data_IF_906234865250
#
_entry.id   IF_906234865250
#
_cell.length_a   1.000
_cell.length_b   1.000
_cell.length_c   1.000
_cell.angle_alpha   90.00
_cell.angle_beta   90.00
_cell.angle_gamma   90.00
#
_symmetry.space_group_name_H-M   'P 1'
#
loop_
_entity.id
_entity.type
_entity.pdbx_description
1 polymer ?
#
# COMPACT_ATOMS: atom_id res chain seq x y z
N UNK A 1 -60.66 -16.13 -31.68
CA UNK A 1 -59.20 -16.34 -32.03
C UNK A 1 -58.06 -16.21 -30.76
N UNK A 2 -57.51 -16.79 -30.44
CA UNK A 2 -56.61 -17.19 -29.32
C UNK A 2 -55.27 -16.89 -29.62
N UNK A 3 -54.31 -15.56 -29.18
CA UNK A 3 -53.27 -15.39 -29.58
C UNK A 3 -52.78 -16.04 -28.67
N UNK A 4 -51.80 -16.79 -28.04
CA UNK A 4 -50.85 -17.40 -27.12
C UNK A 4 -49.26 -16.84 -27.10
N UNK A 5 -49.92 -15.89 -26.11
CA UNK A 5 -48.03 -15.24 -25.90
C UNK A 5 -47.25 -16.19 -25.08
N UNK A 6 -46.19 -16.26 -25.58
CA UNK A 6 -44.82 -17.18 -25.33
C UNK A 6 -44.09 -16.63 -24.09
N UNK A 7 -43.79 -16.18 -23.18
CA UNK A 7 -43.44 -15.99 -21.90
C UNK A 7 -41.86 -16.20 -21.94
N UNK A 8 -41.02 -16.05 -23.05
CA UNK A 8 -39.45 -16.40 -22.63
C UNK A 8 -38.80 -15.78 -21.40
N UNK A 9 -38.51 -16.54 -20.37
CA UNK A 9 -37.79 -16.45 -19.24
C UNK A 9 -36.61 -16.36 -19.40
N UNK A 10 -35.99 -15.39 -19.49
CA UNK A 10 -34.64 -14.81 -19.82
C UNK A 10 -33.95 -15.20 -18.05
N UNK A 11 -33.46 -16.33 -17.86
CA UNK A 11 -32.52 -16.86 -16.80
C UNK A 11 -31.05 -15.80 -16.64
N UNK A 12 -31.09 -14.75 -16.12
CA UNK A 12 -29.89 -14.06 -16.27
C UNK A 12 -28.86 -14.90 -15.34
N UNK A 13 -28.75 -15.41 -15.37
CA UNK A 13 -26.99 -16.32 -14.22
C UNK A 13 -26.27 -15.09 -14.20
N UNK A 14 -26.56 -14.67 -12.82
CA UNK A 14 -25.89 -13.68 -12.35
C UNK A 14 -24.66 -14.60 -11.63
N UNK A 15 -23.26 -14.35 -12.06
CA UNK A 15 -21.91 -15.12 -12.12
C UNK A 15 -22.06 -13.98 -10.88
N UNK A 16 -21.95 -14.63 -9.88
CA UNK A 16 -21.36 -14.10 -8.60
C UNK A 16 -19.40 -14.17 -8.61
N UNK A 17 -19.09 -13.45 -9.92
CA UNK A 17 -17.94 -12.81 -9.33
C UNK A 17 -17.09 -12.66 -7.81
N UNK A 18 -16.52 -13.70 -7.63
CA UNK A 18 -16.01 -13.65 -6.12
C UNK A 18 -14.53 -12.99 -6.06
N UNK A 19 -15.21 -11.59 -5.63
CA UNK A 19 -14.17 -10.38 -5.41
C UNK A 19 -12.99 -11.56 -4.47
N UNK A 20 -11.92 -12.16 -5.05
CA UNK A 20 -10.91 -12.75 -4.40
C UNK A 20 -10.39 -11.62 -3.25
N UNK A 21 -10.91 -11.40 -2.34
CA UNK A 21 -9.98 -10.31 -1.34
C UNK A 21 -8.56 -10.79 -1.43
N UNK A 22 -8.06 -9.97 -2.18
CA UNK A 22 -6.16 -10.03 -2.12
C UNK A 22 -5.70 -11.06 -0.39
N UNK A 23 -5.00 -12.15 0.09
CA UNK A 23 -5.02 -12.39 0.99
C UNK A 23 -3.64 -11.62 1.44
N UNK A 24 -3.42 -10.50 2.60
CA UNK A 24 -2.15 -10.09 2.86
C UNK A 24 -1.03 -10.74 3.01
N UNK A 25 -1.44 -12.09 2.81
CA UNK A 25 0.08 -13.35 3.11
C UNK A 25 0.61 -13.06 1.56
N UNK A 26 0.92 -12.77 1.01
CA UNK A 26 0.97 -12.83 -0.67
C UNK A 26 1.97 -11.52 -0.88
N UNK A 27 2.36 -11.24 -0.16
CA UNK A 27 3.37 -10.47 -0.62
C UNK A 27 4.84 -10.50 0.23
N UNK A 28 5.39 -10.74 -0.93
CA UNK A 28 6.79 -11.61 -0.67
C UNK A 28 7.91 -10.23 0.00
N UNK A 29 7.86 -9.56 -0.14
CA UNK A 29 8.57 -8.65 0.08
C UNK A 29 7.97 -7.99 1.56
N UNK A 30 6.63 -7.62 1.57
CA UNK A 30 6.28 -7.21 3.52
C UNK A 30 6.36 -8.04 4.28
N UNK A 31 6.81 -9.70 3.63
CA UNK A 31 6.88 -10.76 4.54
C UNK A 31 8.52 -10.89 5.11
N UNK A 32 9.47 -9.74 3.99
CA UNK A 32 10.93 -9.80 4.23
C UNK A 32 11.20 -8.96 5.35
N UNK A 33 10.55 -7.97 5.19
CA UNK A 33 10.42 -6.57 6.18
C UNK A 33 9.50 -6.54 7.09
N UNK A 34 10.02 -6.07 8.49
CA UNK A 34 9.06 -5.42 9.59
C UNK A 34 8.26 -4.43 9.64
N UNK A 35 6.82 -4.59 9.71
CA UNK A 35 6.14 -3.08 9.36
C UNK A 35 6.49 -2.20 11.05
N UNK A 36 7.19 -0.80 10.90
CA UNK A 36 7.38 0.34 11.50
C UNK A 36 6.08 0.06 12.91
N UNK A 37 5.24 -0.76 13.11
CA UNK A 37 3.82 -0.74 13.75
C UNK A 37 4.22 -1.83 14.54
N UNK A 38 4.95 -2.91 14.01
CA UNK A 38 4.58 -4.09 14.43
C UNK A 38 6.08 -4.08 15.21
N UNK A 39 6.98 -3.48 15.09
CA UNK A 39 8.64 -2.90 15.76
C UNK A 39 8.28 -2.01 17.31
N UNK A 40 7.23 -1.21 16.93
CA UNK A 40 6.91 -0.71 17.94
C UNK A 40 6.04 -0.93 18.84
N UNK A 41 5.14 -1.54 18.51
CA UNK A 41 4.29 -2.41 19.53
C UNK A 41 4.53 -3.95 19.98
N UNK A 42 6.10 -4.19 19.35
CA UNK A 42 6.62 -5.48 20.50
C UNK A 42 7.82 -4.99 20.91
N UNK A 43 8.40 -3.84 21.06
CA UNK A 43 9.72 -2.97 21.35
C UNK A 43 9.83 -3.83 23.14
N UNK A 44 9.31 -3.78 23.68
CA UNK A 44 9.74 -4.26 25.30
C UNK A 44 9.71 -5.64 25.11
N UNK A 45 8.55 -6.72 24.42
CA UNK A 45 9.42 -7.90 24.04
C UNK A 45 10.57 -8.90 23.35
N UNK A 46 10.94 -7.63 22.01
CA UNK A 46 12.18 -7.74 21.43
C UNK A 46 13.83 -7.34 21.85
N UNK A 47 13.31 -6.55 23.43
CA UNK A 47 14.37 -5.53 23.99
C UNK A 47 15.24 -4.85 23.15
N UNK A 48 14.23 -3.86 22.43
CA UNK A 48 15.34 -2.51 21.77
C UNK A 48 15.65 -2.10 23.06
N UNK A 49 16.66 -1.96 22.56
CA UNK A 49 17.96 -0.46 23.30
C UNK A 49 17.13 1.05 23.55
N UNK A 50 17.38 1.91 24.29
CA UNK A 50 16.90 3.25 24.21
C UNK A 50 17.66 3.72 22.48
N UNK A 51 18.91 3.79 22.34
CA UNK A 51 19.20 4.08 21.31
C UNK A 51 18.39 3.66 20.04
N UNK A 52 18.18 2.64 20.20
CA UNK A 52 17.16 1.60 18.68
C UNK A 52 15.97 2.51 18.58
N UNK A 53 15.45 2.35 19.84
CA UNK A 53 13.95 3.20 20.07
C UNK A 53 13.96 4.95 19.33
N UNK A 54 14.88 5.40 19.96
CA UNK A 54 15.25 7.02 19.56
C UNK A 54 14.87 6.98 18.13
N UNK A 55 16.27 6.01 17.29
CA UNK A 55 16.34 5.74 15.89
C UNK A 55 14.91 5.68 15.28
N UNK A 56 14.19 4.06 15.67
CA UNK A 56 13.06 4.66 14.72
C UNK A 56 12.06 5.55 15.09
N UNK A 57 11.81 5.75 16.39
CA UNK A 57 11.04 7.01 16.32
C UNK A 57 11.63 8.65 15.47
N UNK A 58 12.72 8.63 15.53
CA UNK A 58 13.21 9.55 14.00
C UNK A 58 12.98 9.06 12.69
N UNK A 59 13.41 7.81 12.57
CA UNK A 59 13.22 7.54 10.95
C UNK A 59 11.70 7.40 10.79
N UNK A 60 10.88 7.15 11.40
CA UNK A 60 9.14 6.91 11.58
C UNK A 60 8.87 8.11 11.01
N UNK A 61 9.16 9.07 12.10
CA UNK A 61 8.58 10.62 11.83
C UNK A 61 9.33 11.53 11.11
N UNK A 62 10.42 10.75 10.33
CA UNK A 62 10.98 11.79 8.89
C UNK A 62 10.39 11.20 7.67
N UNK A 63 9.82 9.60 7.68
CA UNK A 63 9.58 8.99 6.92
C UNK A 63 7.86 9.24 7.02
N UNK A 64 7.02 10.22 7.86
CA UNK A 64 5.71 10.15 7.68
C UNK A 64 5.15 11.67 7.16
N UNK A 65 6.40 12.39 7.60
CA UNK A 65 6.38 13.87 7.00
C UNK A 65 6.62 14.02 5.56
N UNK A 66 7.76 12.98 4.76
CA UNK A 66 7.97 13.07 3.92
C UNK A 66 6.70 12.29 2.59
N UNK A 67 6.18 11.20 3.54
CA UNK A 67 4.81 10.59 2.82
C UNK A 67 3.83 12.07 2.55
N UNK A 68 3.94 12.94 3.15
CA UNK A 68 2.51 13.57 3.63
C UNK A 68 3.01 14.83 2.40
N UNK A 69 4.11 14.92 2.02
CA UNK A 69 4.64 15.73 1.17
C UNK A 69 4.64 15.37 -0.13
N UNK A 70 4.53 13.96 -0.28
CA UNK A 70 4.63 13.22 -1.74
C UNK A 70 3.51 12.86 -1.68
N UNK A 71 2.20 12.33 -0.83
CA UNK A 71 0.81 12.38 -1.28
C UNK A 71 0.23 13.54 -1.96
N UNK A 72 0.69 15.05 -1.31
CA UNK A 72 0.24 15.91 -2.30
C UNK A 72 0.90 16.33 -3.11
N UNK A 73 1.83 15.84 -3.62
CA UNK A 73 2.58 16.15 -5.02
C UNK A 73 1.56 15.10 -6.19
N UNK A 74 1.28 13.73 -5.56
CA UNK A 74 0.71 12.64 -6.02
C UNK A 74 -0.30 13.51 -6.08
N UNK A 75 -1.71 14.20 -5.32
CA UNK A 75 -2.76 14.76 -5.80
C UNK A 75 -2.49 15.83 -6.87
N UNK A 76 -1.82 16.81 -6.65
CA UNK A 76 -1.28 17.55 -7.77
C UNK A 76 -1.50 17.15 -9.10
N UNK A 77 -0.74 16.37 -9.11
CA UNK A 77 -0.17 15.91 -10.79
C UNK A 77 -1.65 15.10 -10.96
N UNK A 78 -2.33 14.09 -10.39
CA UNK A 78 -3.65 13.32 -10.86
C UNK A 78 -4.76 14.80 -10.97
N UNK A 79 -4.64 15.63 -10.18
CA UNK A 79 -5.67 16.37 -11.03
C UNK A 79 -5.28 17.03 -12.07
N UNK A 80 -4.31 17.79 -12.28
CA UNK A 80 -3.70 18.07 -13.35
C UNK A 80 -4.69 17.24 -14.99
N UNK A 81 -3.83 15.66 -14.68
CA UNK A 81 -4.14 14.66 -15.64
C UNK A 81 -5.84 14.59 -15.91
N UNK A 82 -6.45 14.27 -14.45
CA UNK A 82 -8.03 14.52 -14.86
C UNK A 82 -8.51 15.65 -15.66
N UNK A 83 -7.74 16.68 -15.39
CA UNK A 83 -8.17 17.69 -16.19
C UNK A 83 -7.89 18.02 -17.50
N UNK A 84 -6.88 17.42 -17.82
CA UNK A 84 -6.63 17.08 -19.37
C UNK A 84 -7.45 16.21 -19.85
N UNK A 85 -8.07 15.25 -19.01
CA UNK A 85 -8.86 13.99 -19.96
C UNK A 85 -10.47 14.57 -19.95
N UNK A 86 -10.84 15.56 -19.02
CA UNK A 86 -12.27 16.44 -19.34
C UNK A 86 -12.29 16.76 -20.07
N UNK A 87 -11.25 17.61 -21.06
CA UNK A 87 -11.40 18.38 -22.35
C UNK A 87 -12.14 17.32 -23.21
N UNK A 88 -12.75 17.98 -24.44
CA UNK A 88 -13.37 17.81 -25.05
C UNK A 88 -12.37 17.57 -26.28
N UNK A 89 -11.63 17.67 -26.48
CA UNK A 89 -10.65 17.06 -27.38
C UNK A 89 -9.24 16.63 -26.53
N UNK A 90 -9.14 15.57 -26.49
CA UNK A 90 -7.79 15.22 -25.46
C UNK A 90 -6.60 14.86 -26.37
N UNK A 91 -5.41 15.72 -25.77
CA UNK A 91 -3.92 15.65 -26.28
C UNK A 91 -3.51 14.87 -25.66
N UNK A 92 -3.27 13.38 -26.68
CA UNK A 92 -2.48 12.15 -26.32
C UNK A 92 -0.99 12.45 -25.45
N UNK A 93 -0.30 13.42 -26.25
CA UNK A 93 0.92 13.60 -25.82
C UNK A 93 1.32 14.18 -24.46
N UNK A 94 -0.08 15.41 -24.43
CA UNK A 94 -0.29 16.09 -23.17
C UNK A 94 -0.36 14.87 -21.70
N UNK A 95 -1.50 14.03 -21.90
CA UNK A 95 -1.63 13.09 -21.22
C UNK A 95 -1.14 12.13 -20.38
N UNK A 96 -0.07 11.70 -21.43
CA UNK A 96 0.87 10.55 -21.35
C UNK A 96 2.10 11.50 -20.63
N UNK A 97 2.59 12.47 -21.21
CA UNK A 97 3.50 13.19 -20.54
C UNK A 97 2.96 13.91 -19.35
N UNK A 98 1.68 13.94 -18.49
CA UNK A 98 1.47 14.05 -17.33
C UNK A 98 1.24 13.14 -16.69
N UNK A 99 0.69 11.81 -17.04
CA UNK A 99 0.77 10.47 -16.73
C UNK A 99 2.34 9.96 -16.06
N UNK A 100 3.44 10.36 -17.20
CA UNK A 100 5.07 10.24 -16.48
C UNK A 100 5.18 10.64 -14.97
N UNK A 101 4.74 12.34 -14.94
CA UNK A 101 4.80 12.63 -13.66
C UNK A 101 3.84 11.90 -12.36
N UNK A 102 2.51 11.69 -12.38
CA UNK A 102 1.91 10.72 -11.50
C UNK A 102 3.00 9.71 -11.33
N UNK A 103 3.02 8.87 -12.63
CA UNK A 103 3.70 7.95 -12.29
C UNK A 103 5.61 8.02 -11.44
N UNK A 104 6.28 9.02 -11.58
CA UNK A 104 7.04 9.42 -10.88
C UNK A 104 6.74 9.69 -9.22
N UNK A 105 5.40 10.54 -9.04
CA UNK A 105 5.29 10.73 -7.83
C UNK A 105 4.97 9.29 -6.87
N UNK A 106 4.66 8.43 -7.25
CA UNK A 106 3.95 7.16 -6.77
C UNK A 106 5.25 6.44 -7.06
N UNK A 107 6.11 6.37 -7.46
CA UNK A 107 7.14 5.67 -7.66
C UNK A 107 8.14 6.19 -6.15
N UNK A 108 8.55 7.58 -6.00
CA UNK A 108 9.23 8.86 -5.02
C UNK A 108 8.31 7.84 -3.32
N UNK A 109 6.89 7.37 -3.60
CA UNK A 109 6.35 7.19 -2.28
C UNK A 109 6.64 5.42 -2.10
N UNK A 110 6.61 4.46 -3.30
CA UNK A 110 7.15 3.54 -3.17
C UNK A 110 8.50 3.23 -2.50
N UNK A 111 9.20 4.07 -2.67
CA UNK A 111 11.57 3.97 -3.00
C UNK A 111 11.06 4.19 -1.36
N UNK A 112 10.26 5.39 -0.60
CA UNK A 112 10.73 5.88 0.77
C UNK A 112 9.85 4.82 1.27
N UNK A 113 8.94 4.06 1.34
CA UNK A 113 8.38 2.72 2.06
C UNK A 113 9.28 2.03 2.01
N UNK A 114 9.89 1.50 0.50
CA UNK A 114 11.19 0.11 1.01
C UNK A 114 12.27 0.99 1.61
N UNK A 115 12.52 1.96 1.56
CA UNK A 115 13.77 2.68 2.29
C UNK A 115 13.58 2.91 3.81
N UNK A 116 12.44 3.14 4.41
CA UNK A 116 11.99 2.84 5.87
C UNK A 116 12.53 1.25 6.53
N UNK A 117 11.71 0.70 5.16
CA UNK A 117 11.64 -0.89 6.27
C UNK A 117 13.36 -1.55 6.05
N UNK A 118 13.76 -1.05 5.25
CA UNK A 118 15.28 -1.43 4.69
C UNK A 118 15.90 -1.33 6.56
N UNK A 119 15.78 0.08 6.48
CA UNK A 119 16.44 1.27 7.47
C UNK A 119 16.18 0.61 8.76
N UNK A 120 14.70 0.24 9.29
CA UNK A 120 14.39 -0.62 10.37
C UNK A 120 15.00 -1.86 10.45
N UNK A 121 14.92 -2.97 9.44
CA UNK A 121 15.30 -4.01 9.60
C UNK A 121 17.01 -4.41 9.57
N UNK A 122 17.51 -3.59 8.99
CA UNK A 122 19.02 -3.26 9.53
C UNK A 122 19.70 -2.63 10.72
N UNK A 123 18.76 -1.57 11.67
CA UNK A 123 18.96 -1.29 12.88
C UNK A 123 18.57 -2.67 14.01
N UNK A 124 18.05 -3.98 13.35
CA UNK A 124 17.33 -4.59 14.34
C UNK A 124 18.68 -6.03 14.27
N UNK A 125 18.80 -6.02 15.68
CA UNK A 125 19.40 -7.36 15.70
C UNK A 125 19.33 -8.87 14.91
N UNK A 126 20.02 -9.41 14.47
CA UNK A 126 19.26 -10.91 14.28
C UNK A 126 18.39 -12.04 14.68
N UNK A 127 19.03 -11.67 16.62
CA UNK A 127 17.91 -12.25 17.21
C UNK A 127 16.50 -11.56 17.71
N UNK A 128 16.81 -10.00 17.39
CA UNK A 128 15.55 -9.29 17.22
C UNK A 128 14.70 -9.71 15.91
N UNK A 129 15.39 -9.42 14.76
CA UNK A 129 14.32 -10.36 13.59
C UNK A 129 13.96 -10.94 13.99
N UNK A 130 14.39 -12.41 14.27
CA UNK A 130 13.55 -13.78 14.38
C UNK A 130 12.24 -13.59 15.69
N UNK A 131 12.64 -13.07 17.03
CA UNK A 131 11.63 -12.90 17.75
C UNK A 131 10.39 -12.21 17.15
N UNK A 132 10.68 -10.67 16.26
CA UNK A 132 9.71 -9.99 15.51
C UNK A 132 8.89 -11.67 14.80
N UNK A 133 9.46 -11.96 14.05
CA UNK A 133 8.84 -13.16 12.83
C UNK A 133 8.03 -14.16 13.58
N UNK A 134 8.59 -14.63 15.17
CA UNK A 134 7.72 -15.26 15.62
C UNK A 134 6.63 -14.62 16.36
N UNK A 135 6.33 -13.43 16.48
CA UNK A 135 5.50 -12.44 17.56
C UNK A 135 4.48 -12.30 16.00
N UNK A 136 5.02 -11.75 14.87
CA UNK A 136 4.02 -11.89 13.85
C UNK A 136 3.12 -12.55 13.39
N UNK A 137 3.74 -14.59 13.33
CA UNK A 137 2.73 -15.19 13.32
C UNK A 137 2.07 -15.60 14.30
N UNK A 138 2.19 -15.57 14.80
CA UNK A 138 0.95 -15.60 16.30
C UNK A 138 0.00 -14.62 15.95
N UNK A 139 -1.30 -15.03 16.34
CA UNK A 139 -2.52 -14.45 16.04
C UNK A 139 -2.70 -13.99 17.41
N UNK A 140 -3.70 -12.54 17.10
CA UNK A 140 -3.68 -11.54 18.17
C UNK A 140 -4.42 -12.33 19.10
N UNK A 141 -4.38 -12.70 20.45
CA UNK A 141 -4.95 -13.03 21.36
C UNK A 141 -6.26 -12.34 21.38
N UNK A 142 -7.02 -11.90 21.17
CA UNK A 142 -8.31 -11.36 21.64
C UNK A 142 -9.14 -11.77 22.90
#
# INVERSE_FOLDING_TARGET
MRAKVLCICAIFLIAAGAARAQQPDQDPIGQSFFAPELVIQHQEAVGLSTEQKEYFKTEIRQAQLKFTELQWKLQDEMEKLVGLARQQRVDEQQVLAQLEKVLAAEREIKREQVTLLVRIKNKLSPEQQAKLSELRSKPANR
#
